data_IF_129174087825
#
_entry.id   IF_129174087825
#
_cell.length_a   1.000
_cell.length_b   1.000
_cell.length_c   1.000
_cell.angle_alpha   90.00
_cell.angle_beta   90.00
_cell.angle_gamma   90.00
#
_symmetry.space_group_name_H-M   'P 1'
#
loop_
_entity.id
_entity.type
_entity.pdbx_description
1 polymer ?
#
# COMPACT_ATOMS: atom_id res chain seq x y z
N UNK A 1 5.46 11.09 -24.21
CA UNK A 1 4.84 11.00 -22.93
C UNK A 1 5.77 10.16 -22.44
N UNK A 2 6.11 10.14 -21.22
CA UNK A 2 7.22 8.87 -20.73
C UNK A 2 6.30 8.39 -19.58
N UNK A 3 5.27 7.51 -19.91
CA UNK A 3 4.69 6.97 -18.54
C UNK A 3 5.30 5.99 -18.13
N UNK A 4 6.13 6.61 -16.69
CA UNK A 4 7.31 5.82 -15.88
C UNK A 4 6.11 5.23 -15.10
N UNK A 5 5.74 3.35 -14.84
CA UNK A 5 5.17 2.88 -14.36
C UNK A 5 5.46 2.98 -12.88
N UNK A 6 5.39 3.94 -12.25
CA UNK A 6 5.90 3.75 -10.63
C UNK A 6 5.92 2.94 -10.52
N UNK A 7 6.78 1.32 -10.11
CA UNK A 7 6.34 0.55 -9.24
C UNK A 7 6.50 0.81 -8.02
N UNK A 8 5.31 -0.33 -7.39
CA UNK A 8 4.74 0.28 -6.20
C UNK A 8 5.72 -0.02 -5.13
N UNK A 9 7.50 0.05 -5.39
CA UNK A 9 8.29 0.08 -5.04
C UNK A 9 9.36 1.40 -4.23
N UNK A 10 8.50 2.24 -4.31
CA UNK A 10 9.21 3.45 -3.69
C UNK A 10 10.02 3.39 -2.82
N UNK A 11 11.11 4.21 -2.20
CA UNK A 11 11.82 3.63 -1.25
C UNK A 11 11.42 4.13 0.28
N UNK A 12 9.95 4.33 0.30
CA UNK A 12 9.64 5.05 1.70
C UNK A 12 8.60 3.84 1.89
N UNK A 13 7.52 4.25 2.68
CA UNK A 13 6.97 3.43 3.87
C UNK A 13 5.73 3.90 3.38
N UNK A 14 4.70 3.32 3.00
CA UNK A 14 3.68 2.96 2.78
C UNK A 14 2.11 2.67 3.58
N UNK A 15 1.15 3.52 3.86
CA UNK A 15 -0.08 3.10 4.53
C UNK A 15 -1.09 2.57 3.55
N UNK A 16 -1.91 1.39 3.57
CA UNK A 16 -2.98 1.03 3.17
C UNK A 16 -4.12 0.85 3.91
N UNK A 17 -5.09 1.77 4.20
CA UNK A 17 -6.24 1.57 4.99
C UNK A 17 -7.47 0.95 3.96
N UNK A 18 -7.73 -0.20 4.41
CA UNK A 18 -9.17 -0.85 4.00
C UNK A 18 -10.27 -0.40 4.90
N UNK A 19 -11.40 0.40 4.78
CA UNK A 19 -12.45 0.34 5.36
C UNK A 19 -13.73 -0.36 4.46
N UNK A 20 -14.37 -1.31 5.23
CA UNK A 20 -15.40 -2.15 5.42
C UNK A 20 -16.69 -0.78 4.76
N UNK A 21 -17.29 -1.15 3.46
CA UNK A 21 -18.35 -0.84 3.41
C UNK A 21 -19.70 -2.03 3.86
N UNK A 22 -19.56 -2.89 3.18
CA UNK A 22 -20.26 -4.63 3.48
C UNK A 22 -19.64 -5.03 4.24
N UNK A 23 -19.85 -6.22 5.71
CA UNK A 23 -19.73 -7.08 6.50
C UNK A 23 -18.39 -7.93 5.49
N UNK A 24 -17.40 -8.27 6.35
CA UNK A 24 -16.47 -9.41 5.82
C UNK A 24 -15.86 -9.93 6.97
N UNK A 25 -15.66 -11.71 6.59
CA UNK A 25 -15.07 -12.42 7.33
C UNK A 25 -13.81 -12.00 6.50
N UNK A 26 -13.01 -12.25 7.94
CA UNK A 26 -10.84 -12.42 7.98
C UNK A 26 -10.61 -13.41 6.61
N UNK A 27 -11.62 -14.59 7.23
CA UNK A 27 -11.31 -15.50 6.28
C UNK A 27 -11.64 -15.42 4.73
N UNK A 28 -12.83 -14.70 4.37
CA UNK A 28 -13.24 -14.21 2.83
C UNK A 28 -12.25 -13.15 2.53
N UNK A 29 -11.54 -12.17 3.52
CA UNK A 29 -10.90 -11.63 2.67
C UNK A 29 -9.22 -11.68 2.79
N UNK A 30 -8.72 -12.89 3.63
CA UNK A 30 -7.33 -12.89 3.42
C UNK A 30 -7.07 -14.10 2.32
N UNK A 31 -8.26 -15.20 2.11
CA UNK A 31 -8.30 -16.24 1.16
C UNK A 31 -8.10 -16.15 0.05
N UNK A 32 -8.77 -14.71 -0.60
CA UNK A 32 -9.20 -13.71 -1.77
C UNK A 32 -7.77 -13.00 -1.92
N UNK A 33 -7.22 -12.26 -1.23
CA UNK A 33 -5.59 -11.84 -1.54
C UNK A 33 -4.34 -12.75 -1.58
N UNK A 34 -4.46 -13.97 -0.97
CA UNK A 34 -3.70 -14.67 -1.07
C UNK A 34 -3.69 -15.42 -2.15
N UNK A 35 -5.00 -15.91 -2.59
CA UNK A 35 -4.84 -16.41 -3.94
C UNK A 35 -4.40 -15.40 -4.95
N UNK A 36 -4.89 -14.29 -5.11
CA UNK A 36 -4.11 -13.16 -5.90
C UNK A 36 -2.56 -12.95 -5.97
N UNK A 37 -1.95 -12.87 -4.70
CA UNK A 37 -0.67 -12.91 -4.43
C UNK A 37 -0.31 -14.13 -5.27
N UNK A 38 -0.54 -15.26 -4.71
CA UNK A 38 0.07 -16.59 -5.55
C UNK A 38 0.29 -16.74 -6.63
N UNK A 39 -1.38 -16.64 -7.23
CA UNK A 39 -1.50 -16.68 -8.62
C UNK A 39 -0.75 -16.11 -9.59
N UNK A 40 0.16 -14.71 -9.23
CA UNK A 40 0.64 -13.72 -9.60
C UNK A 40 2.21 -14.37 -9.42
N UNK A 41 3.05 -14.62 -8.12
CA UNK A 41 4.06 -15.29 -7.67
C UNK A 41 4.16 -16.28 -8.90
N UNK A 42 3.30 -17.33 -8.96
CA UNK A 42 3.46 -18.77 -9.68
C UNK A 42 3.74 -18.17 -11.31
N UNK A 43 2.74 -17.26 -11.48
CA UNK A 43 2.86 -16.77 -13.05
C UNK A 43 3.94 -16.31 -13.61
N UNK A 44 5.16 -15.62 -12.79
CA UNK A 44 6.27 -14.71 -12.68
C UNK A 44 7.30 -15.39 -12.36
N UNK A 45 7.01 -17.22 -11.72
CA UNK A 45 8.35 -17.89 -11.26
C UNK A 45 8.91 -17.61 -10.42
N UNK A 46 8.42 -16.81 -9.41
CA UNK A 46 8.87 -15.84 -7.87
C UNK A 46 8.50 -16.84 -6.80
N UNK A 47 7.52 -18.14 -6.89
CA UNK A 47 6.78 -18.40 -5.80
C UNK A 47 7.61 -19.29 -5.06
N UNK A 48 7.67 -18.97 -3.69
CA UNK A 48 8.68 -20.25 -3.20
C UNK A 48 7.89 -20.81 -1.85
N UNK A 49 8.87 -21.80 -1.57
CA UNK A 49 8.42 -22.11 -0.40
C UNK A 49 8.39 -21.47 1.48
N UNK A 50 9.37 -19.98 1.26
CA UNK A 50 9.60 -19.23 2.31
C UNK A 50 8.16 -18.29 1.86
N UNK A 51 7.66 -17.84 0.46
CA UNK A 51 6.18 -17.72 0.38
C UNK A 51 4.86 -17.90 0.81
N UNK A 52 5.01 -19.56 1.02
CA UNK A 52 3.89 -20.15 1.07
C UNK A 52 3.83 -20.37 2.71
N UNK A 53 5.32 -20.27 3.46
CA UNK A 53 5.02 -20.12 5.04
C UNK A 53 4.47 -18.57 5.22
N UNK A 54 4.91 -17.37 4.49
CA UNK A 54 4.12 -16.28 5.03
C UNK A 54 2.90 -16.31 4.87
N UNK A 55 2.19 -17.18 3.55
CA UNK A 55 0.66 -16.61 2.86
C UNK A 55 0.22 -17.50 4.64
N UNK A 56 0.59 -18.64 5.10
CA UNK A 56 -0.35 -19.11 6.11
C UNK A 56 -0.16 -18.56 7.16
N UNK A 57 1.07 -17.84 7.49
CA UNK A 57 0.94 -16.76 8.57
C UNK A 57 0.37 -15.54 8.54
N UNK A 58 0.26 -15.42 7.21
CA UNK A 58 -0.96 -14.33 6.73
C UNK A 58 -2.54 -14.77 6.91
N UNK A 59 -2.63 -16.00 6.81
CA UNK A 59 -4.23 -16.15 6.25
C UNK A 59 -4.73 -16.48 8.40
N UNK A 60 -3.50 -17.22 9.33
CA UNK A 60 -3.43 -17.17 10.82
C UNK A 60 -4.38 -16.19 11.27
N UNK A 61 -3.23 -14.65 11.03
CA UNK A 61 -3.64 -13.29 11.16
C UNK A 61 -5.18 -13.17 11.43
N UNK A 62 -5.81 -13.52 10.10
CA UNK A 62 -7.54 -13.18 9.58
C UNK A 62 -8.10 -14.60 10.19
N UNK A 63 -7.73 -15.54 10.64
CA UNK A 63 -8.68 -16.72 11.17
C UNK A 63 -10.45 -16.40 11.38
N UNK A 64 -9.86 -15.27 12.91
CA UNK A 64 -10.81 -15.43 13.91
C UNK A 64 -11.52 -14.09 13.86
N UNK A 65 -11.06 -12.86 12.29
CA UNK A 65 -11.29 -11.92 12.62
C UNK A 65 -12.50 -11.53 11.93
N UNK A 66 -13.21 -10.83 11.87
CA UNK A 66 -14.75 -10.31 11.42
C UNK A 66 -14.46 -8.44 11.41
N UNK A 67 -15.27 -8.10 10.19
CA UNK A 67 -15.05 -6.43 9.98
C UNK A 67 -16.57 -6.87 9.81
N UNK A 68 -16.92 -5.66 10.50
CA UNK A 68 -18.36 -5.01 10.26
C UNK A 68 -18.03 -3.88 8.95
N UNK A 69 -19.18 -3.03 9.12
CA UNK A 69 -18.96 -2.34 7.94
C UNK A 69 -18.34 -0.76 9.57
N UNK A 70 -17.48 -0.31 8.82
CA UNK A 70 -16.40 1.24 9.14
C UNK A 70 -15.30 0.76 9.94
N UNK A 71 -15.32 -0.72 10.19
CA UNK A 71 -14.35 -1.07 10.70
C UNK A 71 -12.70 -1.60 9.56
N UNK A 72 -11.75 -1.15 9.69
CA UNK A 72 -10.68 -1.02 9.11
C UNK A 72 -9.63 -2.01 8.96
N UNK A 73 -9.15 -2.61 8.13
CA UNK A 73 -7.64 -3.18 8.01
C UNK A 73 -6.79 -2.24 7.44
N UNK A 74 -5.60 -2.17 8.39
CA UNK A 74 -4.17 -1.16 7.75
C UNK A 74 -3.04 -1.72 7.77
N UNK A 75 -2.48 -2.19 6.26
CA UNK A 75 -1.14 -2.50 5.88
C UNK A 75 0.04 -1.66 5.76
N UNK A 76 0.79 -1.40 6.39
CA UNK A 76 2.30 -0.87 6.47
C UNK A 76 3.40 -1.29 5.80
N UNK A 77 3.44 -1.04 4.69
CA UNK A 77 4.59 -1.24 4.20
C UNK A 77 5.96 -0.53 4.54
N UNK A 78 6.67 -0.95 5.22
CA UNK A 78 8.10 -0.55 5.21
C UNK A 78 8.93 -0.18 4.58
N UNK A 79 10.03 0.63 4.00
CA UNK A 79 11.14 0.75 3.09
C UNK A 79 11.89 -0.08 3.11
N UNK A 80 12.21 -1.22 4.27
CA UNK A 80 13.40 -2.07 4.43
C UNK A 80 12.16 -3.60 3.86
N UNK A 81 11.15 -3.57 3.32
CA UNK A 81 10.39 -4.84 3.40
C UNK A 81 9.67 -5.58 3.75
N UNK A 82 8.89 -5.07 4.85
CA UNK A 82 8.01 -5.75 6.21
C UNK A 82 7.36 -5.17 5.41
N UNK A 83 6.09 -5.92 5.98
CA UNK A 83 4.34 -5.57 5.90
C UNK A 83 3.49 -5.60 7.28
N UNK A 84 3.62 -4.82 8.22
CA UNK A 84 3.08 -4.55 9.58
C UNK A 84 0.75 -4.63 8.84
N UNK A 85 0.48 -5.43 9.82
CA UNK A 85 -1.07 -5.46 9.80
C UNK A 85 -1.69 -4.96 11.39
N UNK A 86 -2.61 -4.53 11.37
CA UNK A 86 -3.67 -3.65 12.24
C UNK A 86 -4.61 -3.81 11.69
N UNK A 87 -5.94 -3.91 12.70
CA UNK A 87 -7.30 -4.06 12.49
C UNK A 87 -7.85 -2.93 13.79
N UNK A 88 -8.36 -2.25 12.90
CA UNK A 88 -9.73 -1.05 13.90
C UNK A 88 -10.86 -1.45 13.71
N UNK A 89 -11.74 -0.92 14.70
CA UNK A 89 -13.01 -1.03 15.38
C UNK A 89 -13.74 0.28 14.23
N UNK A 90 -13.04 1.38 14.92
CA UNK A 90 -13.62 2.47 13.89
C UNK A 90 -13.24 3.88 13.57
N UNK A 91 -11.72 3.19 12.66
CA UNK A 91 -11.24 3.64 11.54
C UNK A 91 -9.85 4.72 12.66
N UNK A 92 -9.83 4.18 13.33
CA UNK A 92 -8.38 5.03 13.97
C UNK A 92 -7.16 3.75 13.78
N UNK A 93 -6.29 4.77 13.80
CA UNK A 93 -4.62 4.03 13.57
C UNK A 93 -4.23 3.33 14.65
N UNK A 94 -3.97 1.98 14.83
CA UNK A 94 -3.47 1.64 16.32
C UNK A 94 -2.21 1.87 16.38
N UNK A 95 -1.78 2.10 17.86
CA UNK A 95 -0.58 2.54 17.87
C UNK A 95 0.38 1.30 17.97
N UNK A 96 0.12 0.01 17.64
CA UNK A 96 1.21 -1.31 17.16
C UNK A 96 0.20 -1.88 16.52
N UNK A 97 0.85 -2.47 15.65
CA UNK A 97 0.23 -3.57 15.05
C UNK A 97 0.32 -4.81 15.46
N UNK A 98 -0.72 -5.33 15.02
CA UNK A 98 -1.01 -6.63 15.19
C UNK A 98 -0.58 -7.68 15.13
N UNK A 99 0.63 -7.64 13.39
CA UNK A 99 1.46 -8.88 13.32
C UNK A 99 2.51 -7.79 12.58
N UNK A 100 3.78 -8.11 12.12
CA UNK A 100 4.66 -7.96 11.19
C UNK A 100 5.37 -9.41 10.20
N UNK A 101 5.39 -8.90 9.29
CA UNK A 101 5.35 -10.40 8.04
C UNK A 101 6.58 -9.90 7.31
N UNK A 102 7.86 -10.01 7.36
CA UNK A 102 9.13 -10.33 7.06
C UNK A 102 9.11 -10.57 5.72
N UNK A 103 8.17 -9.82 4.88
CA UNK A 103 8.42 -10.34 3.18
C UNK A 103 7.78 -8.88 2.26
N UNK A 104 8.55 -8.68 1.33
CA UNK A 104 8.55 -7.18 0.59
C UNK A 104 7.43 -7.80 -0.52
N UNK A 105 7.63 -8.61 -1.02
CA UNK A 105 6.86 -9.35 -1.91
C UNK A 105 5.65 -9.19 -1.34
N UNK A 106 4.72 -9.66 -0.70
CA UNK A 106 3.45 -9.56 -0.08
C UNK A 106 2.77 -8.20 0.16
N UNK A 107 3.82 -7.31 1.11
CA UNK A 107 3.37 -6.28 1.19
C UNK A 107 3.74 -5.12 -0.16
N UNK A 108 4.30 -5.47 -1.19
CA UNK A 108 3.83 -5.18 -2.64
C UNK A 108 3.04 -5.36 -3.22
N UNK A 109 2.41 -6.97 -3.12
CA UNK A 109 1.53 -7.40 -3.85
C UNK A 109 0.13 -6.53 -3.08
N UNK A 110 0.05 -6.57 -1.65
CA UNK A 110 -1.50 -5.46 -1.19
C UNK A 110 -1.50 -4.50 -1.94
N UNK A 111 -0.39 -3.79 -1.91
CA UNK A 111 -0.62 -1.96 -2.85
C UNK A 111 -0.83 -2.49 -4.39
N UNK A 112 -0.12 -3.40 -5.02
CA UNK A 112 -0.52 -3.75 -6.43
C UNK A 112 -2.05 -4.00 -6.83
N UNK A 113 -2.43 -4.99 -5.57
CA UNK A 113 -3.45 -5.73 -5.72
C UNK A 113 -4.92 -4.15 -5.70
N UNK A 114 -4.66 -2.63 -5.08
CA UNK A 114 -5.31 -1.89 -5.45
C UNK A 114 -5.23 -0.89 -6.33
N UNK A 115 -3.73 -0.35 -6.59
CA UNK A 115 -3.45 0.50 -7.63
C UNK A 115 -2.39 0.28 -8.63
N UNK A 116 -2.20 -0.92 -8.80
CA UNK A 116 -1.14 -1.85 -10.43
C UNK A 116 -2.56 -1.38 -10.92
N UNK A 117 -1.44 -2.47 -12.50
CA UNK A 117 -2.38 -2.12 -13.40
C UNK A 117 -3.12 -2.70 -13.66
N UNK A 118 -3.17 -4.53 -13.21
CA UNK A 118 -4.44 -4.75 -12.69
C UNK A 118 -5.54 -4.41 -11.37
N UNK A 119 -5.58 -2.87 -10.59
CA UNK A 119 -5.50 -3.50 -9.24
C UNK A 119 -6.90 -3.12 -8.89
N UNK A 120 -7.48 -3.36 -7.83
CA UNK A 120 -9.40 -3.43 -7.90
C UNK A 120 -10.01 -1.94 -7.58
N UNK A 121 -9.35 -1.11 -7.75
CA UNK A 121 -9.76 0.28 -7.27
C UNK A 121 -8.74 1.43 -8.65
N UNK A 122 -9.77 1.48 -9.24
CA UNK A 122 -9.40 2.58 -10.53
C UNK A 122 -9.84 4.34 -10.17
N UNK A 123 -10.70 4.29 -8.80
CA UNK A 123 -10.68 5.21 -8.30
C UNK A 123 -9.53 5.69 -7.19
N UNK A 124 -8.91 5.00 -6.65
CA UNK A 124 -8.10 5.45 -5.89
C UNK A 124 -6.58 5.55 -6.75
N UNK A 125 -6.29 5.18 -8.14
CA UNK A 125 -5.46 4.92 -8.50
C UNK A 125 -5.30 6.50 -9.59
N UNK A 126 -6.48 7.01 -9.64
CA UNK A 126 -6.55 8.09 -10.65
C UNK A 126 -6.94 9.44 -9.42
N UNK A 127 -6.93 9.39 -8.25
CA UNK A 127 -7.10 10.61 -7.20
C UNK A 127 -5.76 10.24 -6.45
N UNK A 128 -4.99 8.61 -6.72
CA UNK A 128 -3.23 8.96 -6.10
C UNK A 128 -2.50 10.36 -7.36
N UNK A 129 -3.30 9.77 -8.76
CA UNK A 129 -1.69 10.02 -9.98
C UNK A 129 -2.54 11.57 -9.60
N UNK A 130 -3.50 11.89 -9.56
CA UNK A 130 -3.37 13.64 -9.45
C UNK A 130 -2.98 14.52 -8.84
N UNK A 131 -3.41 13.91 -7.58
CA UNK A 131 -3.14 14.28 -6.31
C UNK A 131 -1.37 14.35 -6.15
N UNK A 132 -0.93 13.59 -6.45
CA UNK A 132 0.86 13.51 -6.63
C UNK A 132 1.24 13.92 -7.55
N UNK A 133 0.80 14.51 -8.99
CA UNK A 133 1.12 15.56 -10.24
C UNK A 133 0.73 16.76 -9.48
N UNK A 134 -0.55 17.43 -8.43
CA UNK A 134 -0.56 18.34 -8.60
C UNK A 134 0.76 18.80 -7.62
N UNK A 135 0.96 18.15 -6.24
CA UNK A 135 1.80 18.22 -5.36
C UNK A 135 3.22 18.50 -6.09
N UNK A 136 3.62 17.35 -7.47
CA UNK A 136 4.77 17.51 -7.57
C UNK A 136 5.07 19.17 -8.46
N UNK A 137 4.06 19.49 -9.31
CA UNK A 137 4.35 20.97 -9.58
C UNK A 137 4.07 22.26 -8.32
N UNK A 138 3.40 21.85 -7.83
CA UNK A 138 3.65 23.01 -6.45
C UNK A 138 5.24 23.01 -5.63
N UNK A 139 5.67 21.88 -5.74
CA UNK A 139 7.23 22.15 -5.17
C UNK A 139 7.94 22.70 -6.26
N UNK A 140 7.89 22.45 -7.96
CA UNK A 140 8.85 22.70 -8.85
C UNK A 140 8.18 24.42 -8.66
N UNK A 141 6.73 24.98 -8.41
CA UNK A 141 6.94 26.10 -8.79
C UNK A 141 7.66 27.04 -7.51
N UNK A 142 7.59 26.55 -6.21
CA UNK A 142 8.15 26.61 -4.91
C UNK A 142 9.75 26.93 -4.87
N UNK A 143 10.24 25.91 -5.65
CA UNK A 143 11.51 25.73 -6.09
C UNK A 143 12.23 27.31 -6.64
N UNK A 144 11.26 26.80 -7.83
CA UNK A 144 11.57 28.37 -8.72
C UNK A 144 11.16 29.88 -7.76
N UNK A 145 10.59 29.83 -7.29
CA UNK A 145 10.21 31.01 -6.40
C UNK A 145 11.27 31.40 -5.61
N UNK A 146 11.87 30.57 -4.92
CA UNK A 146 13.32 30.50 -4.44
C UNK A 146 14.41 30.86 -4.38
N UNK A 147 14.75 30.59 -5.77
CA UNK A 147 15.86 30.72 -6.46
C UNK A 147 15.53 32.27 -6.62
N UNK A 148 14.75 32.85 -7.45
CA UNK A 148 14.26 33.97 -7.56
C UNK A 148 14.28 35.25 -6.89
N UNK A 149 14.26 34.56 -5.73
CA UNK A 149 14.13 35.56 -4.35
C UNK A 149 15.76 35.72 -3.70
N UNK A 150 16.20 34.99 -3.97
CA UNK A 150 17.70 34.78 -3.69
C UNK A 150 18.52 34.96 -4.74
N UNK A 151 18.51 35.23 -6.30
CA UNK A 151 19.53 36.04 -7.07
C UNK A 151 18.91 37.29 -6.56
N UNK A 152 18.14 38.18 -6.62
CA UNK A 152 17.28 39.74 -5.93
C UNK A 152 18.23 39.63 -4.95
N UNK A 153 19.01 38.95 -3.98
CA UNK A 153 19.34 39.90 -2.65
C UNK A 153 20.73 39.81 -3.10
N UNK A 154 21.36 39.26 -3.79
CA UNK A 154 22.54 38.61 -4.29
C UNK A 154 23.14 40.19 -5.11
N UNK A 155 22.17 41.13 -5.53
CA UNK A 155 22.40 42.06 -6.19
C UNK A 155 22.48 43.69 -6.00
N UNK A 156 21.87 43.63 -4.87
CA UNK A 156 22.46 44.95 -3.81
C UNK A 156 24.16 45.10 -3.00
#
# INVERSE_FOLDING_TARGET
MYISVIPSTGPFEKLTQVTMILPLTGKQYSEKVSEMCVGVWKSNGTYTDADAITIDKFLEVFKDQNFPPDSSILFTTSSIGSLSISFSKDGSIPEAPNVVLENEKLGQAVIESVIGRYGVSPATKQSLASRLSDFMEQIEGKATETESVELGKNSL
#
